data_IF_194062076376
#
_entry.id   IF_194062076376
#
_cell.length_a   1.000
_cell.length_b   1.000
_cell.length_c   1.000
_cell.angle_alpha   90.00
_cell.angle_beta   90.00
_cell.angle_gamma   90.00
#
_symmetry.space_group_name_H-M   'P 1'
#
loop_
_entity.id
_entity.type
_entity.pdbx_description
1 polymer ?
#
# COMPACT_ATOMS: atom_id res chain seq x y z
N UNK A 1 32.54 3.60 75.85
CA UNK A 1 30.90 3.07 74.71
C UNK A 1 30.68 4.41 73.90
N UNK A 2 30.88 4.03 72.45
CA UNK A 2 30.65 4.73 71.42
C UNK A 2 29.75 3.73 70.58
N UNK A 3 28.24 4.47 69.96
CA UNK A 3 27.47 3.36 69.44
C UNK A 3 27.32 3.52 67.92
N UNK A 4 27.36 2.13 67.38
CA UNK A 4 27.53 2.38 65.53
C UNK A 4 26.21 3.20 65.41
N UNK A 5 25.99 3.80 64.40
CA UNK A 5 25.21 4.45 63.54
C UNK A 5 25.19 3.76 62.01
N UNK A 6 25.35 2.68 61.62
CA UNK A 6 25.30 2.42 59.55
C UNK A 6 23.86 2.65 59.20
N UNK A 7 24.07 4.21 58.57
CA UNK A 7 22.92 4.65 57.91
C UNK A 7 22.85 4.00 56.31
N UNK A 8 22.09 2.74 56.05
CA UNK A 8 21.93 2.36 54.78
C UNK A 8 20.88 3.24 54.28
N UNK A 9 21.39 4.00 53.28
CA UNK A 9 20.57 4.64 52.25
C UNK A 9 19.75 3.36 50.79
N UNK A 10 18.87 3.14 51.06
CA UNK A 10 17.90 2.24 50.00
C UNK A 10 17.78 3.25 49.08
N UNK A 11 18.47 2.92 47.94
CA UNK A 11 18.26 3.43 46.76
C UNK A 11 16.69 2.99 45.78
N UNK A 12 15.21 3.90 45.97
CA UNK A 12 14.37 3.17 45.37
C UNK A 12 14.43 3.49 43.87
N UNK A 13 14.70 2.88 43.29
CA UNK A 13 14.95 2.73 41.72
C UNK A 13 13.08 2.50 41.32
N UNK A 14 12.70 3.71 40.82
CA UNK A 14 11.27 3.75 40.17
C UNK A 14 11.69 3.57 39.10
N UNK A 15 11.31 2.02 38.64
CA UNK A 15 11.02 1.96 37.60
C UNK A 15 9.64 2.47 36.73
N UNK A 16 9.90 3.26 36.45
CA UNK A 16 8.49 3.75 35.22
C UNK A 16 8.59 2.87 33.70
N UNK A 17 7.76 1.44 34.25
CA UNK A 17 7.02 1.00 33.60
C UNK A 17 6.74 1.40 32.53
N UNK A 18 6.90 1.95 31.30
CA UNK A 18 5.93 3.04 30.11
C UNK A 18 5.16 2.13 29.71
N UNK A 19 3.97 1.54 29.80
CA UNK A 19 2.76 0.65 29.38
C UNK A 19 3.04 1.12 27.89
N UNK A 20 3.75 0.62 26.64
CA UNK A 20 3.40 0.35 25.42
C UNK A 20 1.91 0.03 25.44
N UNK A 21 1.21 1.03 25.47
CA UNK A 21 0.03 0.36 24.87
C UNK A 21 0.34 0.33 23.55
N UNK A 22 0.20 -0.94 22.88
CA UNK A 22 0.08 -1.16 21.12
C UNK A 22 -0.46 -0.19 20.79
N UNK A 23 -0.49 1.10 20.55
CA UNK A 23 -1.22 1.33 19.50
C UNK A 23 -1.62 1.23 18.03
N UNK A 24 -2.38 0.53 17.45
CA UNK A 24 -3.11 -0.05 16.39
C UNK A 24 -3.07 1.13 15.53
N UNK A 25 -2.13 0.86 14.41
CA UNK A 25 -2.48 2.13 13.71
C UNK A 25 -4.08 2.25 13.10
N UNK A 26 -4.73 3.43 12.83
CA UNK A 26 -6.48 3.43 12.31
C UNK A 26 -6.76 2.66 11.33
N UNK A 27 -5.11 2.58 10.49
CA UNK A 27 -5.49 2.02 8.86
C UNK A 27 -5.22 0.66 9.15
N UNK A 28 -5.37 -0.23 8.86
CA UNK A 28 -4.74 -1.56 9.34
C UNK A 28 -5.04 -2.71 8.64
N UNK A 29 -4.48 -3.78 8.06
CA UNK A 29 -4.63 -5.12 7.85
C UNK A 29 -4.01 -6.19 8.16
N UNK A 30 -3.99 -7.25 8.76
CA UNK A 30 -3.53 -8.68 9.21
C UNK A 30 -3.51 -9.40 8.05
N UNK A 31 -3.62 -9.35 7.37
CA UNK A 31 -3.46 -10.32 5.97
C UNK A 31 -2.03 -10.12 5.36
N UNK A 32 -1.60 -11.31 5.12
CA UNK A 32 -0.18 -11.34 3.84
C UNK A 32 -0.54 -12.23 3.10
N UNK A 33 -0.05 -11.84 2.07
CA UNK A 33 0.07 -12.96 0.72
C UNK A 33 1.12 -13.42 0.26
N UNK A 34 1.57 -15.03 0.45
CA UNK A 34 2.58 -15.23 0.28
C UNK A 34 2.54 -16.00 -0.99
N UNK A 35 1.51 -16.27 -1.76
CA UNK A 35 1.41 -17.47 -2.97
C UNK A 35 1.20 -16.34 -3.92
N UNK A 36 0.44 -15.09 -3.89
CA UNK A 36 -0.44 -14.18 -4.47
C UNK A 36 0.57 -12.88 -4.81
N UNK A 37 1.63 -12.97 -4.56
CA UNK A 37 2.28 -11.79 -4.64
C UNK A 37 2.46 -10.84 -5.82
N UNK A 38 2.21 -11.25 -7.09
CA UNK A 38 1.85 -10.12 -7.84
C UNK A 38 0.63 -9.02 -7.93
N UNK A 39 -0.32 -9.16 -6.68
CA UNK A 39 -0.91 -8.96 -6.06
C UNK A 39 -0.75 -7.27 -5.48
N UNK A 40 0.92 -7.31 -4.55
CA UNK A 40 1.36 -6.92 -3.92
C UNK A 40 1.44 -5.51 -4.69
N UNK A 41 1.46 -4.04 -4.17
CA UNK A 41 1.85 -2.88 -5.09
C UNK A 41 3.27 -2.33 -5.22
N UNK A 42 3.88 -1.86 -5.40
CA UNK A 42 5.77 -1.46 -5.58
C UNK A 42 6.24 -1.64 -4.30
N UNK A 43 5.34 -1.13 -2.74
CA UNK A 43 5.79 -0.67 -1.37
C UNK A 43 5.35 -2.32 -0.99
N UNK A 44 5.16 -3.28 -1.51
CA UNK A 44 5.12 -4.61 -0.64
C UNK A 44 3.80 -4.24 -0.28
N UNK A 45 2.75 -3.62 0.04
CA UNK A 45 1.47 -3.82 0.48
C UNK A 45 0.77 -4.81 -0.33
N UNK A 46 -0.50 -5.08 0.42
CA UNK A 46 -1.29 -5.93 0.07
C UNK A 46 -2.33 -4.93 -0.60
N UNK A 47 -3.14 -5.83 -1.68
CA UNK A 47 -4.51 -5.29 -1.80
C UNK A 47 -5.43 -5.11 -0.31
N UNK A 48 -5.33 -5.76 0.50
CA UNK A 48 -6.12 -5.46 1.56
C UNK A 48 -6.01 -4.39 2.31
N UNK A 49 -4.63 -4.05 2.40
CA UNK A 49 -4.20 -2.90 3.28
C UNK A 49 -4.60 -1.40 2.30
N UNK A 50 -4.07 -1.38 0.67
CA UNK A 50 -4.83 -0.67 -0.57
C UNK A 50 -5.66 -0.03 0.33
N UNK A 51 -6.82 -1.19 0.16
CA UNK A 51 -8.54 -0.83 0.21
C UNK A 51 -8.56 -0.24 1.15
N UNK A 52 -7.97 -0.73 2.01
CA UNK A 52 -8.27 -0.27 3.73
C UNK A 52 -7.89 1.21 3.97
N UNK A 53 -6.77 1.44 3.49
CA UNK A 53 -6.36 3.30 3.19
C UNK A 53 -7.56 3.79 2.33
N UNK A 54 -7.96 3.08 1.20
CA UNK A 54 -8.86 3.88 0.10
C UNK A 54 -10.35 4.00 1.04
N UNK A 55 -10.63 2.82 1.70
CA UNK A 55 -12.06 2.91 2.66
C UNK A 55 -11.86 4.00 4.07
N UNK A 56 -11.17 4.21 4.44
CA UNK A 56 -10.90 5.18 5.29
C UNK A 56 -11.49 6.45 4.86
N UNK A 57 -10.67 7.53 3.59
CA UNK A 57 -11.42 8.99 3.41
C UNK A 57 -12.74 8.96 3.70
N UNK A 58 -13.48 7.96 3.78
CA UNK A 58 -15.12 8.05 3.93
C UNK A 58 -15.55 7.81 5.69
N UNK A 59 -14.57 7.61 6.51
CA UNK A 59 -14.88 7.75 7.78
C UNK A 59 -14.76 8.67 8.24
N UNK A 60 -15.69 9.28 9.42
CA UNK A 60 -15.13 10.40 10.46
C UNK A 60 -13.83 10.65 10.72
N UNK A 61 -13.23 9.53 11.37
CA UNK A 61 -11.94 9.06 12.31
C UNK A 61 -10.48 9.29 11.16
N UNK A 62 -10.82 8.40 10.25
CA UNK A 62 -10.15 8.25 9.35
C UNK A 62 -9.54 6.96 9.68
N UNK A 63 -10.31 6.24 10.02
CA UNK A 63 -10.31 4.70 10.16
C UNK A 63 -10.60 3.86 9.60
N UNK A 64 -9.83 2.43 9.45
CA UNK A 64 -10.23 1.29 8.60
C UNK A 64 -9.76 -0.05 9.02
N UNK A 65 -10.43 -0.75 9.26
CA UNK A 65 -9.27 -2.33 9.18
C UNK A 65 -10.37 -3.01 8.20
N UNK A 66 -9.12 -3.46 7.39
CA UNK A 66 -9.54 -4.83 6.29
C UNK A 66 -8.94 -6.10 7.43
N UNK A 67 -9.67 -6.99 8.08
CA UNK A 67 -9.74 -8.39 8.72
C UNK A 67 -8.65 -9.26 7.46
N UNK A 68 -8.20 -10.59 7.85
CA UNK A 68 -8.40 -11.32 7.55
C UNK A 68 -9.62 -12.63 7.30
N UNK A 69 -9.80 -12.67 5.82
CA UNK A 69 -10.83 -13.49 6.10
C UNK A 69 -11.18 -14.48 6.96
N UNK A 70 -12.08 -15.09 7.49
CA UNK A 70 -12.09 -16.62 8.16
C UNK A 70 -12.33 -17.70 6.87
N UNK A 71 -12.85 -18.59 6.95
CA UNK A 71 -12.84 -19.65 6.25
C UNK A 71 -12.58 -20.12 5.00
N UNK A 72 -14.09 -19.18 4.05
CA UNK A 72 -13.43 -19.24 2.57
C UNK A 72 -14.12 -17.99 2.17
N UNK A 73 -13.92 -16.70 2.77
CA UNK A 73 -14.23 -15.40 1.95
C UNK A 73 -15.76 -15.34 1.33
N UNK A 74 -16.22 -15.00 0.33
CA UNK A 74 -15.45 -13.49 -0.25
C UNK A 74 -15.22 -12.37 0.84
N UNK A 75 -14.96 -11.39 1.26
CA UNK A 75 -15.64 -10.09 1.95
C UNK A 75 -16.85 -9.78 1.19
N UNK A 76 -17.82 -9.08 2.98
CA UNK A 76 -18.98 -8.79 2.41
C UNK A 76 -18.94 -7.42 1.57
N UNK A 77 -19.90 -7.26 1.04
CA UNK A 77 -20.76 -5.60 0.42
C UNK A 77 -20.89 -4.83 1.49
N UNK A 78 -20.51 -3.53 1.04
CA UNK A 78 -20.67 -2.59 1.65
C UNK A 78 -22.18 -2.66 2.04
N UNK A 79 -22.69 -2.32 3.25
CA UNK A 79 -24.04 -1.60 3.99
C UNK A 79 -23.86 -0.86 4.70
N UNK A 80 -25.39 -0.32 4.68
CA UNK A 80 -25.57 1.66 5.71
C UNK A 80 -24.87 2.50 5.11
N UNK A 81 -24.45 2.83 6.16
CA UNK A 81 -23.36 4.09 6.02
C UNK A 81 -22.38 3.79 5.90
N UNK A 82 -21.80 2.63 5.49
CA UNK A 82 -20.61 2.24 4.64
C UNK A 82 -20.68 1.90 3.23
N UNK A 83 -22.17 1.86 2.64
CA UNK A 83 -22.43 1.22 1.26
C UNK A 83 -21.86 3.05 0.13
N UNK A 84 -20.86 3.60 0.36
CA UNK A 84 -20.44 4.76 -0.22
C UNK A 84 -19.20 4.63 -1.07
N UNK A 85 -19.39 5.96 -1.56
CA UNK A 85 -18.80 6.09 -3.01
C UNK A 85 -16.93 5.22 -2.35
N UNK A 86 -16.31 5.37 -1.27
CA UNK A 86 -14.94 5.10 -0.57
C UNK A 86 -14.89 3.44 -1.07
N UNK A 87 -16.29 2.67 -1.43
CA UNK A 87 -16.42 1.05 -1.49
C UNK A 87 -17.90 0.71 -2.52
N UNK A 88 -18.36 1.49 -3.11
CA UNK A 88 -19.27 1.17 -4.15
C UNK A 88 -18.21 1.93 -5.18
N UNK A 89 -16.85 1.15 -5.81
CA UNK A 89 -16.20 0.97 -6.66
C UNK A 89 -15.79 0.40 -7.33
N UNK A 90 -15.46 -0.17 -8.32
CA UNK A 90 -15.11 -1.24 -9.47
C UNK A 90 -13.93 -1.50 -8.59
N UNK A 91 -12.72 -0.75 -8.42
CA UNK A 91 -11.40 -0.75 -7.86
C UNK A 91 -11.47 -1.29 -6.50
N UNK A 92 -12.55 -0.61 -5.68
CA UNK A 92 -12.60 -1.27 -4.20
C UNK A 92 -12.93 -2.59 -4.15
N UNK A 93 -13.86 -3.18 -4.92
CA UNK A 93 -13.72 -4.66 -5.49
C UNK A 93 -13.01 -5.57 -6.08
N UNK A 94 -12.03 -5.07 -6.64
CA UNK A 94 -11.25 -6.11 -7.38
C UNK A 94 -9.56 -5.51 -6.25
N UNK A 95 -9.45 -5.21 -5.20
CA UNK A 95 -8.92 -4.90 -4.08
C UNK A 95 -9.54 -6.21 -3.45
N UNK A 96 -10.44 -5.84 -2.85
CA UNK A 96 -11.05 -6.97 -2.07
C UNK A 96 -11.05 -8.25 -2.51
N UNK A 97 -11.64 -8.58 -3.94
CA UNK A 97 -11.63 -9.83 -4.95
C UNK A 97 -9.79 -10.63 -4.47
N UNK A 98 -8.82 -9.84 -5.41
CA UNK A 98 -7.66 -10.32 -5.28
C UNK A 98 -7.14 -10.33 -3.61
N UNK A 99 -7.68 -9.18 -2.77
CA UNK A 99 -7.35 -9.79 -1.43
C UNK A 99 -8.37 -11.57 -0.96
N UNK A 100 -8.85 -11.15 -0.69
CA UNK A 100 -9.91 -12.63 -0.71
C UNK A 100 -8.89 -14.21 -1.14
N UNK A 101 -8.38 -14.15 -2.91
CA UNK A 101 -7.64 -15.20 -3.17
C UNK A 101 -6.32 -14.87 -2.91
N UNK A 102 -5.36 -13.93 -2.17
CA UNK A 102 -4.71 -13.81 -1.86
C UNK A 102 -4.70 -14.91 -0.02
N UNK A 103 -5.35 -15.07 0.28
CA UNK A 103 -5.92 -15.89 1.63
C UNK A 103 -6.57 -17.34 1.04
N UNK A 104 -6.24 -17.94 -0.04
CA UNK A 104 -6.77 -18.90 -0.09
C UNK A 104 -8.53 -19.15 -0.57
N UNK A 105 -9.28 -17.86 -0.32
CA UNK A 105 -10.85 -17.39 -0.56
C UNK A 105 -10.92 -17.55 -1.46
N UNK A 106 -12.65 -17.49 -1.65
CA UNK A 106 -13.11 -16.96 -2.78
C UNK A 106 -13.39 -15.42 -3.66
N UNK A 107 -13.48 -15.02 -4.82
CA UNK A 107 -13.37 -13.28 -4.98
C UNK A 107 -15.02 -13.66 -4.98
N UNK A 108 -15.67 -12.98 -4.88
CA UNK A 108 -17.42 -11.76 -4.80
C UNK A 108 -17.27 -11.46 -6.39
N UNK A 109 -18.76 -11.79 -6.77
CA UNK A 109 -19.37 -10.88 -7.76
C UNK A 109 -19.31 -9.69 -8.08
N UNK A 110 -19.44 -8.95 -8.81
CA UNK A 110 -19.72 -7.40 -8.90
C UNK A 110 -21.23 -6.90 -8.50
N UNK A 111 -22.02 -8.04 -8.99
CA UNK A 111 -23.59 -7.56 -8.46
C UNK A 111 -23.90 -8.24 -7.24
N UNK A 112 -23.18 -8.98 -6.42
CA UNK A 112 -23.30 -8.99 -4.89
C UNK A 112 -22.40 -7.81 -4.46
N UNK A 113 -21.10 -7.48 -4.75
CA UNK A 113 -20.58 -6.47 -4.44
C UNK A 113 -21.38 -5.15 -4.06
N UNK A 114 -21.97 -4.88 -5.33
CA UNK A 114 -23.29 -3.65 -5.50
C UNK A 114 -24.17 -4.11 -4.96
N UNK A 115 -24.87 -4.80 -4.03
CA UNK A 115 -26.07 -5.36 -3.55
C UNK A 115 -26.74 -4.09 -3.23
N UNK A 116 -26.13 -3.23 -2.74
CA UNK A 116 -26.09 -2.22 -1.09
C UNK A 116 -25.88 -0.95 -1.94
N UNK A 117 -25.31 -0.69 -3.09
CA UNK A 117 -24.72 0.51 -3.47
C UNK A 117 -26.31 1.13 -4.46
N UNK A 118 -26.17 2.35 -4.08
CA UNK A 118 -27.08 3.69 -5.69
C UNK A 118 -26.16 3.83 -6.39
N UNK A 119 -27.03 3.95 -7.88
CA UNK A 119 -26.43 4.06 -9.41
C UNK A 119 -25.00 5.44 -8.96
N UNK A 120 -25.74 6.37 -8.07
CA UNK A 120 -25.32 7.99 -7.91
C UNK A 120 -23.96 7.69 -6.91
N UNK A 121 -23.58 6.56 -6.17
CA UNK A 121 -22.55 6.31 -5.46
C UNK A 121 -21.33 5.38 -6.31
N UNK A 122 -21.74 4.53 -7.25
CA UNK A 122 -21.35 3.50 -7.70
C UNK A 122 -20.59 4.17 -9.09
N UNK A 123 -18.75 3.77 -8.84
CA UNK A 123 -18.12 3.98 -10.56
C UNK A 123 -17.78 2.76 -10.90
N UNK A 124 -17.75 2.52 -11.79
CA UNK A 124 -17.03 1.55 -13.20
C UNK A 124 -15.73 1.91 -13.36
N UNK A 125 -14.85 0.86 -14.31
CA UNK A 125 -13.25 1.26 -14.96
C UNK A 125 -13.33 2.59 -15.51
N UNK A 126 -14.89 2.09 -16.21
CA UNK A 126 -15.08 2.87 -17.73
C UNK A 126 -15.53 4.19 -17.05
N UNK A 127 -15.96 4.55 -15.60
CA UNK A 127 -16.28 5.52 -15.22
C UNK A 127 -14.90 6.52 -14.79
N UNK A 128 -13.58 5.73 -14.78
CA UNK A 128 -12.77 6.45 -14.27
C UNK A 128 -12.03 5.38 -12.67
N UNK A 129 -12.81 4.70 -12.58
CA UNK A 129 -12.60 3.73 -11.25
C UNK A 129 -12.95 3.83 -9.95
N UNK A 130 -11.85 4.26 -9.57
CA UNK A 130 -11.84 5.03 -7.82
C UNK A 130 -12.07 6.36 -8.21
N UNK A 131 -13.02 6.82 -7.40
CA UNK A 131 -14.08 8.27 -7.81
C UNK A 131 -12.98 9.47 -6.61
N UNK A 132 -12.42 8.99 -6.20
CA UNK A 132 -11.22 10.00 -5.13
C UNK A 132 -10.05 10.24 -5.55
N UNK A 133 -9.50 11.30 -4.93
CA UNK A 133 -8.21 11.64 -4.98
C UNK A 133 -7.60 10.17 -4.24
N UNK A 134 -6.41 9.92 -4.73
CA UNK A 134 -5.43 8.54 -3.98
C UNK A 134 -4.69 9.61 -2.75
N UNK A 135 -5.36 9.00 -1.32
CA UNK A 135 -4.31 9.57 -0.06
C UNK A 135 -2.76 9.62 -0.74
N UNK A 136 -2.12 10.27 -0.36
CA UNK A 136 -0.53 10.30 -0.19
C UNK A 136 -0.06 9.68 0.62
N UNK A 137 0.56 8.85 -0.24
CA UNK A 137 1.97 7.69 0.10
C UNK A 137 0.83 6.28 -0.35
N UNK A 138 -0.64 6.08 -1.02
CA UNK A 138 -0.89 5.16 -1.49
C UNK A 138 -0.59 5.14 -2.37
N UNK A 139 0.05 3.30 -2.95
CA UNK A 139 0.01 3.27 -4.56
C UNK A 139 -1.06 2.44 -4.84
N UNK A 140 -1.84 2.57 -5.80
CA UNK A 140 -3.35 1.69 -6.08
C UNK A 140 -2.32 0.74 -7.64
N UNK A 141 -2.46 -0.85 -7.28
CA UNK A 141 -1.83 -1.52 -8.23
C UNK A 141 -2.78 -1.19 -9.54
N UNK A 142 -1.98 -0.96 -10.74
CA UNK A 142 -2.70 -0.90 -12.35
C UNK A 142 -3.69 -2.03 -12.47
N UNK A 143 -3.66 -2.88 -12.09
CA UNK A 143 -4.82 -4.19 -12.28
C UNK A 143 -5.87 -3.90 -11.55
N UNK A 144 -6.33 -3.17 -10.45
CA UNK A 144 -6.90 -2.90 -9.75
C UNK A 144 -8.24 -1.99 -10.48
N UNK A 145 -7.43 -1.41 -11.03
CA UNK A 145 -8.02 -0.72 -12.66
C UNK A 145 -8.89 -1.44 -13.73
N UNK A 146 -8.61 -3.01 -13.97
CA UNK A 146 -9.02 -3.36 -14.77
C UNK A 146 -10.47 -3.62 -14.86
N UNK A 147 -11.16 -3.57 -15.98
CA UNK A 147 -13.27 -3.76 -16.18
C UNK A 147 -13.15 -5.40 -15.84
N UNK A 148 -13.52 -5.74 -14.66
CA UNK A 148 -14.19 -7.27 -14.17
C UNK A 148 -15.69 -6.97 -14.17
N UNK A 149 -16.30 -6.01 -14.45
CA UNK A 149 -18.00 -5.34 -13.89
C UNK A 149 -18.57 -6.26 -15.24
N UNK A 150 -18.14 -6.28 -16.12
CA UNK A 150 -19.29 -7.31 -17.41
C UNK A 150 -18.94 -8.34 -17.40
N UNK A 151 -18.08 -8.87 -17.19
CA UNK A 151 -17.97 -10.52 -17.09
C UNK A 151 -18.69 -10.58 -15.59
N UNK A 152 -18.92 -9.79 -14.15
CA UNK A 152 -19.30 -9.58 -12.94
C UNK A 152 -18.21 -10.60 -12.16
N UNK A 153 -17.09 -11.08 -12.64
CA UNK A 153 -16.28 -12.07 -12.18
C UNK A 153 -14.86 -11.21 -12.11
N UNK A 154 -14.24 -11.33 -10.77
CA UNK A 154 -12.73 -10.94 -11.16
C UNK A 154 -11.98 -12.34 -11.06
N UNK A 155 -11.14 -12.37 -12.69
CA UNK A 155 -9.33 -13.02 -12.57
C UNK A 155 -8.71 -12.67 -12.40
N UNK A 156 -7.74 -13.51 -11.64
CA UNK A 156 -6.39 -13.36 -11.40
C UNK A 156 -5.29 -13.14 -12.49
N UNK A 157 -6.19 -14.45 -12.70
CA UNK A 157 -5.22 -14.71 -14.35
C UNK A 157 -4.76 -13.33 -14.84
N UNK A 158 -5.67 -12.58 -15.37
CA UNK A 158 -5.96 -11.64 -16.18
C UNK A 158 -5.46 -10.50 -15.60
N UNK A 159 -5.98 -10.40 -14.48
CA UNK A 159 -5.45 -9.45 -13.27
C UNK A 159 -3.74 -9.25 -13.27
N UNK A 160 -3.32 -10.56 -13.04
CA UNK A 160 -1.94 -10.85 -12.87
C UNK A 160 -1.25 -10.58 -14.18
N UNK A 161 -1.65 -10.58 -15.80
CA UNK A 161 -1.20 -10.04 -16.58
C UNK A 161 -1.05 -8.84 -17.20
N UNK A 162 -2.08 -7.87 -16.38
CA UNK A 162 -1.90 -6.17 -16.74
C UNK A 162 -0.96 -5.74 -16.29
N UNK A 163 -0.05 -5.02 -16.84
CA UNK A 163 1.21 -4.50 -16.68
C UNK A 163 1.25 -2.65 -17.03
N UNK A 164 1.28 -2.33 -15.84
CA UNK A 164 1.17 -0.67 -16.40
C UNK A 164 1.45 0.45 -14.84
N UNK A 165 1.99 1.60 -14.65
CA UNK A 165 1.94 2.26 -13.69
C UNK A 165 0.86 2.33 -12.79
N UNK A 166 1.54 2.13 -11.29
CA UNK A 166 1.12 1.92 -10.09
C UNK A 166 -0.02 3.24 -10.00
N UNK A 167 -1.21 3.63 -9.99
CA UNK A 167 -1.79 4.97 -9.56
C UNK A 167 -1.66 6.04 -8.00
N UNK A 168 -1.12 6.80 -8.01
CA UNK A 168 -0.90 7.37 -6.83
C UNK A 168 -1.58 8.82 -6.49
N UNK A 169 -1.07 9.89 -5.31
CA UNK A 169 -1.89 10.42 -5.60
C UNK A 169 -1.25 11.60 -6.28
N UNK A 170 -1.84 12.35 -7.20
CA UNK A 170 -1.17 13.56 -8.19
C UNK A 170 -1.19 14.70 -7.37
N UNK A 171 0.63 15.33 -6.76
CA UNK A 171 0.67 15.99 -6.47
C UNK A 171 0.03 17.26 -7.18
N UNK A 172 -0.71 18.23 -5.71
CA UNK A 172 -1.28 19.42 -5.82
C UNK A 172 0.28 20.69 -6.50
N UNK A 173 -0.21 20.43 -7.56
CA UNK A 173 0.71 22.00 -8.46
C UNK A 173 1.09 22.77 -7.34
N UNK A 174 2.30 22.86 -6.72
CA UNK A 174 2.91 23.77 -6.44
C UNK A 174 2.42 25.63 -7.50
N UNK A 175 1.67 26.76 -6.62
CA UNK A 175 1.50 27.55 -7.65
C UNK A 175 2.89 28.15 -7.75
N UNK A 176 3.71 27.98 -8.35
CA UNK A 176 5.33 28.65 -9.14
C UNK A 176 4.22 30.51 -10.23
N UNK A 177 3.77 31.61 -9.04
CA UNK A 177 3.12 32.22 -9.36
C UNK A 177 4.87 33.27 -10.16
N UNK A 178 4.56 33.48 -11.46
CA UNK A 178 5.34 33.77 -12.54
C UNK A 178 4.75 35.30 -13.20
N UNK A 179 4.78 36.01 -12.85
CA UNK A 179 3.88 37.02 -13.38
C UNK A 179 4.92 37.42 -14.92
N UNK A 180 4.29 37.32 -15.93
CA UNK A 180 5.01 38.18 -17.06
C UNK A 180 3.83 38.71 -18.17
N UNK A 181 3.81 40.22 -17.51
CA UNK A 181 2.77 41.38 -18.59
C UNK A 181 3.42 40.80 -20.17
N UNK A 182 2.75 40.85 -21.13
CA UNK A 182 3.23 41.44 -22.68
C UNK A 182 2.03 41.61 -23.35
N UNK A 183 1.72 42.82 -23.26
CA UNK A 183 0.27 43.76 -24.66
C UNK A 183 0.71 43.05 -25.62
N UNK A 184 -0.41 43.01 -26.77
CA UNK A 184 -0.26 43.07 -28.03
C UNK A 184 -1.25 42.36 -29.26
N UNK A 185 -1.97 43.18 -29.32
CA UNK A 185 -3.58 43.33 -30.79
C UNK A 185 -3.81 42.26 -31.38
N UNK A 186 -5.01 42.76 -32.30
CA UNK A 186 -6.36 41.58 -32.60
C UNK A 186 -5.89 41.40 -34.04
N UNK A 187 -6.86 40.23 -34.71
CA UNK A 187 -7.27 40.33 -35.53
C UNK A 187 -8.12 38.51 -36.00
N UNK A 188 -9.79 38.83 -35.45
CA UNK A 188 -10.35 39.01 -36.71
C UNK A 188 -10.47 38.13 -37.59
N UNK A 189 -11.79 37.13 -37.36
CA UNK A 189 -12.24 36.02 -37.99
C UNK A 189 -12.00 35.54 -39.32
N UNK A 190 -12.52 33.97 -39.67
CA UNK A 190 -13.24 33.50 -40.61
C UNK A 190 -13.04 31.95 -40.36
N UNK A 191 -14.57 31.36 -40.40
CA UNK A 191 -14.75 30.21 -40.42
C UNK A 191 -14.70 28.75 -41.61
N UNK A 192 -13.90 27.72 -41.41
CA UNK A 192 -14.92 26.95 -42.20
C UNK A 192 -13.62 25.87 -42.59
N UNK A 193 -14.00 24.73 -42.18
CA UNK A 193 -14.07 23.00 -43.29
C UNK A 193 -12.41 22.67 -43.23
N UNK A 194 -13.02 21.77 -43.10
CA UNK A 194 -12.28 20.03 -42.53
C UNK A 194 -11.60 19.86 -43.92
N UNK A 195 -10.11 19.49 -44.45
CA UNK A 195 -9.95 17.90 -44.80
C UNK A 195 -8.37 17.72 -44.26
N UNK A 196 -8.59 16.87 -44.01
CA UNK A 196 -7.12 15.27 -43.84
C UNK A 196 -5.87 15.68 -44.78
N UNK A 197 -4.74 15.53 -43.71
CA UNK A 197 -3.46 14.76 -44.54
C UNK A 197 -2.44 14.26 -43.54
N UNK A 198 -2.06 13.08 -42.81
CA UNK A 198 -0.96 12.40 -43.37
C UNK A 198 0.73 13.18 -42.92
N UNK A 199 1.19 12.39 -41.39
CA UNK A 199 2.42 11.77 -41.32
C UNK A 199 3.48 13.24 -41.21
N UNK A 200 4.22 12.93 -40.10
CA UNK A 200 5.72 13.66 -39.60
C UNK A 200 6.20 14.03 -38.32
N UNK A 201 7.01 13.58 -37.49
CA UNK A 201 7.05 13.77 -36.04
C UNK A 201 7.69 14.89 -35.46
N UNK A 202 7.26 15.15 -34.07
CA UNK A 202 8.23 15.58 -33.38
C UNK A 202 8.47 15.19 -32.01
N UNK A 203 9.98 14.84 -32.05
CA UNK A 203 10.76 14.31 -30.98
C UNK A 203 10.95 16.19 -29.54
N UNK A 204 10.22 15.67 -28.68
CA UNK A 204 11.09 16.30 -27.65
C UNK A 204 11.48 15.27 -26.23
N UNK A 205 12.19 15.27 -26.17
CA UNK A 205 12.53 13.83 -24.95
C UNK A 205 13.10 14.95 -23.47
N UNK A 206 12.20 14.82 -22.75
CA UNK A 206 13.11 15.38 -21.33
C UNK A 206 12.52 14.22 -20.58
N UNK A 207 14.05 13.28 -20.21
CA UNK A 207 13.98 12.11 -19.22
C UNK A 207 14.24 12.68 -17.80
N UNK A 208 13.47 12.72 -17.08
CA UNK A 208 13.52 12.34 -15.36
C UNK A 208 14.16 11.56 -15.21
N UNK A 209 15.45 11.48 -14.09
CA UNK A 209 16.13 10.50 -13.65
C UNK A 209 15.61 10.19 -12.55
N UNK A 210 15.32 9.47 -11.75
CA UNK A 210 15.13 9.17 -10.36
C UNK A 210 15.76 8.56 -9.62
N UNK A 211 16.42 8.85 -8.58
CA UNK A 211 17.68 8.25 -7.94
C UNK A 211 17.21 6.82 -7.21
N UNK A 212 16.83 5.94 -7.71
CA UNK A 212 16.38 4.73 -7.15
C UNK A 212 17.40 4.04 -6.69
N UNK A 213 18.71 4.33 -7.48
CA UNK A 213 19.75 3.07 -7.15
C UNK A 213 20.60 3.54 -5.57
N UNK A 214 20.27 4.64 -4.89
CA UNK A 214 20.92 4.61 -3.51
C UNK A 214 20.32 4.03 -2.62
N UNK A 215 18.87 4.13 -2.06
CA UNK A 215 17.62 3.38 -1.69
C UNK A 215 17.80 2.06 -1.92
N UNK A 216 17.93 1.39 -3.28
CA UNK A 216 18.08 0.13 -3.32
C UNK A 216 19.22 -0.96 -2.79
N UNK A 217 20.53 0.13 -2.43
CA UNK A 217 22.01 -0.58 -2.38
C UNK A 217 21.94 -1.13 -0.78
N UNK A 218 20.75 -0.35 0.23
CA UNK A 218 20.90 -0.63 1.35
C UNK A 218 20.77 -1.78 2.02
N UNK A 219 19.70 -1.75 1.29
CA UNK A 219 18.71 -3.00 1.85
C UNK A 219 19.96 -4.63 1.61
N UNK A 220 19.96 -4.80 0.41
CA UNK A 220 21.06 -5.71 -0.21
C UNK A 220 21.78 -5.77 0.34
N UNK A 221 22.60 -4.72 0.89
CA UNK A 221 23.92 -4.75 1.57
C UNK A 221 23.90 -5.11 3.14
N UNK A 222 22.68 -4.69 3.46
CA UNK A 222 22.45 -5.10 5.11
C UNK A 222 21.99 -6.41 5.32
N UNK A 223 21.32 -7.04 4.41
CA UNK A 223 21.45 -8.29 4.35
C UNK A 223 22.63 -9.50 4.21
N UNK A 224 23.56 -9.03 3.11
CA UNK A 224 24.45 -9.55 3.30
C UNK A 224 25.51 -9.58 4.19
N UNK A 225 25.55 -8.37 4.96
CA UNK A 225 26.42 -7.93 6.10
C UNK A 225 25.92 -8.67 7.04
N UNK A 226 24.90 -8.94 7.56
CA UNK A 226 24.31 -9.84 8.59
C UNK A 226 24.27 -11.06 8.83
N UNK A 227 24.46 -11.66 6.94
CA UNK A 227 24.26 -13.26 7.01
C UNK A 227 25.81 -13.27 7.46
N UNK A 228 26.70 -12.29 6.55
CA UNK A 228 28.33 -13.40 7.04
C UNK A 228 28.86 -12.68 8.56
N UNK A 229 28.16 -11.76 9.37
CA UNK A 229 28.58 -11.88 10.77
C UNK A 229 27.86 -12.63 11.20
N UNK A 230 26.87 -13.25 11.38
CA UNK A 230 25.85 -14.58 12.08
C UNK A 230 26.94 -15.67 11.55
N UNK A 231 26.94 -16.12 10.01
CA UNK A 231 27.67 -17.26 9.95
C UNK A 231 29.15 -17.05 10.58
N UNK A 232 29.81 -16.49 10.55
CA UNK A 232 31.00 -15.91 11.46
C UNK A 232 31.19 -16.00 13.11
N UNK A 233 30.24 -15.67 13.79
CA UNK A 233 29.93 -16.06 15.21
C UNK A 233 29.43 -16.92 15.26
N UNK A 234 28.92 -18.03 14.68
CA UNK A 234 28.49 -19.48 14.66
C UNK A 234 29.22 -20.40 14.42
N UNK A 235 30.74 -20.04 13.82
CA UNK A 235 31.64 -21.08 13.12
C UNK A 235 32.91 -20.73 14.40
N UNK A 236 32.91 -19.55 15.49
CA UNK A 236 33.66 -19.18 16.66
C UNK A 236 32.55 -20.02 17.31
N UNK A 237 31.40 -19.84 17.90
CA UNK A 237 30.95 -20.56 19.16
C UNK A 237 30.82 -22.30 19.00
N UNK A 238 30.40 -22.89 17.96
CA UNK A 238 31.06 -24.21 17.45
C UNK A 238 32.69 -24.94 17.55
N UNK A 239 33.33 -23.85 17.17
CA UNK A 239 34.96 -24.12 17.59
C UNK A 239 35.02 -24.27 18.95
N UNK A 240 34.51 -23.31 19.46
CA UNK A 240 34.75 -23.48 21.42
C UNK A 240 34.03 -24.52 21.65
N UNK A 241 33.13 -24.40 21.27
CA UNK A 241 32.35 -25.99 21.81
C UNK A 241 33.27 -27.47 21.94
N UNK A 242 33.65 -27.73 21.01
CA UNK A 242 34.78 -29.11 20.16
C UNK A 242 36.13 -28.38 21.50
N UNK A 243 36.30 -27.56 21.91
CA UNK A 243 38.02 -27.22 22.65
C UNK A 243 37.19 -27.44 24.17
N UNK A 244 36.03 -28.08 24.95
CA UNK A 244 35.92 -28.54 25.93
C UNK A 244 35.92 -29.80 26.71
N UNK A 245 37.54 -30.08 27.32
CA UNK A 245 37.48 -31.39 27.45
C UNK A 245 36.12 -31.92 28.53
N UNK A 246 36.31 -33.21 28.76
CA UNK A 246 35.06 -33.91 29.32
C UNK A 246 35.45 -33.45 31.15
N UNK A 247 34.31 -32.87 31.58
CA UNK A 247 35.06 -32.80 33.22
C UNK A 247 34.71 -34.30 33.85
N UNK A 248 35.61 -34.75 34.35
CA UNK A 248 35.98 -35.62 35.18
C UNK A 248 35.16 -35.66 36.38
N UNK A 249 34.24 -35.87 37.11
CA UNK A 249 33.93 -35.57 38.19
C UNK A 249 33.33 -37.35 38.80
N UNK A 250 34.57 -37.12 39.89
CA UNK A 250 34.65 -38.37 41.05
C UNK A 250 33.76 -38.02 41.76
#
# INVERSE_FOLDING_TARGET
MARSFVVGALAAVSLFARQAYAQTDPIWSNVTCTEQTWSLNSAGWTPCLVSAYLSAQCTTDNSWGVPAIGTEGPYSPPNGTYANRCRCNSVQWNLLSACSMCQGGAAGTWQRWTVNCSSTVTTTASQGGYPLAIPSGVLIPHWAYYDFTLSGVFNAVIASQQTGPESSAVGAATPTGSSASATGASATTTNGVLVTSTVIPNDDNKKSSSNTGAIVGGVVGGIVGIALIAGIGFIVIRKNKQNKPPAVEN
#
